data_IF_525938573755
#
_entry.id   IF_525938573755
#
_cell.length_a   1.000
_cell.length_b   1.000
_cell.length_c   1.000
_cell.angle_alpha   90.00
_cell.angle_beta   90.00
_cell.angle_gamma   90.00
#
_symmetry.space_group_name_H-M   'P 1'
#
loop_
_entity.id
_entity.type
_entity.pdbx_description
1 polymer ?
#
# COMPACT_ATOMS: atom_id res chain seq x y z
N UNK A 1 -7.93 3.69 -1.39
CA UNK A 1 -8.93 2.51 -0.34
C UNK A 1 -7.93 2.76 0.83
N UNK A 2 -7.48 1.36 1.34
CA UNK A 2 -6.66 1.46 2.84
C UNK A 2 -5.79 2.23 3.18
N UNK A 3 -4.92 2.59 2.43
CA UNK A 3 -4.03 3.87 3.06
C UNK A 3 -4.93 4.95 3.02
N UNK A 4 -5.65 5.49 2.00
CA UNK A 4 -6.04 6.52 2.26
C UNK A 4 -7.36 7.09 3.66
N UNK A 5 -7.97 5.23 3.71
CA UNK A 5 -8.61 5.26 4.94
C UNK A 5 -7.55 5.89 6.22
N UNK A 6 -6.83 5.43 6.25
CA UNK A 6 -5.94 5.30 7.28
C UNK A 6 -5.36 7.14 7.33
N UNK A 7 -5.26 7.64 6.16
CA UNK A 7 -4.80 9.03 6.22
C UNK A 7 -5.81 10.06 6.21
N UNK A 8 -7.44 9.49 6.12
CA UNK A 8 -8.39 10.24 6.80
C UNK A 8 -8.27 10.37 8.22
N UNK A 9 -7.86 8.92 8.78
CA UNK A 9 -8.01 8.27 10.12
C UNK A 9 -7.51 9.16 10.92
N UNK A 10 -6.14 9.67 10.29
CA UNK A 10 -4.97 10.35 10.78
C UNK A 10 -5.16 11.59 10.83
N UNK A 11 -6.16 12.39 9.86
CA UNK A 11 -6.30 13.66 9.76
C UNK A 11 -7.00 13.88 10.68
N UNK A 12 -8.23 12.49 10.90
CA UNK A 12 -9.60 13.46 11.72
C UNK A 12 -9.35 13.42 13.33
N UNK A 13 -7.79 12.84 13.75
CA UNK A 13 -7.85 12.32 15.30
C UNK A 13 -7.46 10.81 15.64
N UNK A 14 -7.77 9.71 14.35
CA UNK A 14 -8.32 8.64 15.06
C UNK A 14 -6.85 7.83 14.33
N UNK A 15 -5.77 8.09 15.38
CA UNK A 15 -4.44 7.67 15.37
C UNK A 15 -3.82 6.50 15.30
N UNK A 16 -4.97 5.56 16.29
CA UNK A 16 -5.06 3.79 16.18
C UNK A 16 -5.39 3.33 14.67
N UNK A 17 -6.56 3.71 14.55
CA UNK A 17 -7.23 3.45 13.46
C UNK A 17 -6.27 3.76 12.30
N UNK A 18 -5.46 4.72 12.50
CA UNK A 18 -4.91 5.25 11.08
C UNK A 18 -3.69 4.24 11.17
N UNK A 19 -2.91 3.98 12.22
CA UNK A 19 -1.70 2.47 12.33
C UNK A 19 -2.32 1.39 11.43
N UNK A 20 -3.57 0.72 11.61
CA UNK A 20 -4.40 -0.15 11.29
C UNK A 20 -4.36 -0.20 10.11
N UNK A 21 -4.96 1.13 9.35
CA UNK A 21 -5.10 0.96 8.12
C UNK A 21 -4.15 1.33 7.02
N UNK A 22 -2.92 1.71 7.69
CA UNK A 22 -1.20 1.36 7.01
C UNK A 22 -0.44 0.36 6.94
N UNK A 23 -0.89 -0.15 7.95
CA UNK A 23 -0.68 -1.55 8.15
C UNK A 23 -1.20 -2.71 7.50
N UNK A 24 -2.45 -2.75 7.06
CA UNK A 24 -3.50 -3.30 6.28
C UNK A 24 -3.10 -3.17 4.70
N UNK A 25 -2.68 -1.51 4.44
CA UNK A 25 -2.56 -1.56 3.15
C UNK A 25 -1.16 -2.15 2.89
N UNK A 26 -0.31 -2.11 3.63
CA UNK A 26 0.97 -2.64 3.63
C UNK A 26 1.39 -4.01 2.92
N UNK A 27 0.43 -4.60 4.06
CA UNK A 27 0.17 -6.25 3.84
C UNK A 27 -0.26 -6.69 2.48
N UNK A 28 -1.43 -5.71 1.95
CA UNK A 28 -1.70 -5.37 0.47
C UNK A 28 -0.94 -5.49 -0.45
N UNK A 29 0.25 -4.47 -0.38
CA UNK A 29 1.38 -4.42 -1.38
C UNK A 29 2.14 -5.20 -1.51
N UNK A 30 2.53 -5.90 0.01
CA UNK A 30 3.50 -7.29 -0.43
C UNK A 30 2.64 -8.48 -0.99
N UNK A 31 1.02 -8.44 -0.83
CA UNK A 31 0.54 -9.58 -1.44
C UNK A 31 0.12 -9.28 -3.12
N UNK A 32 0.56 -7.97 -3.24
CA UNK A 32 0.23 -7.34 -5.08
C UNK A 32 1.53 -7.80 -5.45
N UNK A 33 2.65 -7.29 -4.63
CA UNK A 33 4.13 -7.66 -5.62
C UNK A 33 4.42 -9.13 -5.37
N UNK A 34 4.04 -9.91 -4.82
CA UNK A 34 3.89 -11.21 -4.85
C UNK A 34 3.10 -12.11 -5.89
N UNK A 35 1.94 -11.71 -6.37
CA UNK A 35 0.88 -11.26 -7.35
C UNK A 35 1.75 -11.37 -8.59
N UNK A 36 2.58 -9.97 -8.83
CA UNK A 36 2.96 -9.56 -9.89
C UNK A 36 4.44 -9.91 -10.41
N UNK A 37 4.87 -10.84 -9.54
CA UNK A 37 6.36 -11.97 -9.68
C UNK A 37 6.14 -13.16 -10.53
N UNK A 38 4.96 -13.81 -9.63
CA UNK A 38 4.33 -15.18 -10.08
C UNK A 38 3.42 -15.12 -11.13
N UNK A 39 2.21 -14.16 -11.24
CA UNK A 39 1.74 -13.69 -12.73
C UNK A 39 2.71 -13.77 -13.93
N UNK A 40 3.81 -13.32 -13.93
CA UNK A 40 4.92 -13.13 -15.02
C UNK A 40 5.66 -14.61 -15.26
N UNK A 41 5.72 -15.66 -14.20
CA UNK A 41 6.43 -17.06 -14.46
C UNK A 41 4.99 -18.22 -15.25
N UNK A 42 3.42 -17.69 -15.86
CA UNK A 42 2.75 -18.27 -16.16
C UNK A 42 2.15 -19.02 -15.65
N UNK A 43 2.11 -18.57 -14.41
CA UNK A 43 1.42 -19.75 -13.23
C UNK A 43 -0.07 -19.81 -13.31
N UNK A 44 -0.83 -21.12 -13.13
CA UNK A 44 -1.91 -21.31 -12.53
C UNK A 44 -2.66 -20.21 -11.51
N UNK A 45 -3.38 -19.83 -11.81
CA UNK A 45 -4.09 -18.66 -10.81
C UNK A 45 -5.14 -19.53 -9.38
N UNK A 46 -5.55 -20.48 -9.98
CA UNK A 46 -5.91 -21.69 -9.17
C UNK A 46 -4.95 -21.88 -8.19
N UNK A 47 -3.56 -21.94 -8.60
CA UNK A 47 -2.73 -22.88 -7.51
C UNK A 47 -2.35 -21.87 -7.35
N UNK A 48 -1.81 -21.00 -7.74
CA UNK A 48 -1.33 -19.90 -6.70
C UNK A 48 -2.81 -19.29 -5.40
N UNK A 49 -3.76 -19.18 -5.74
CA UNK A 49 -4.69 -18.63 -4.67
C UNK A 49 -4.65 -19.64 -3.60
N UNK A 50 -4.61 -21.25 -4.03
CA UNK A 50 -4.52 -22.50 -3.05
C UNK A 50 -3.13 -22.58 -1.99
N UNK A 51 -2.55 -21.82 -3.13
CA UNK A 51 -0.70 -21.69 -2.03
C UNK A 51 -1.16 -20.41 -1.55
N UNK A 52 -1.45 -19.28 -1.93
CA UNK A 52 -1.33 -17.86 -0.78
C UNK A 52 -2.11 -18.23 0.41
N UNK A 53 -3.16 -19.42 0.68
CA UNK A 53 -4.17 -19.64 1.49
C UNK A 53 -3.55 -20.15 2.80
N UNK A 54 -2.79 -20.27 2.87
CA UNK A 54 -1.45 -21.10 3.67
C UNK A 54 -0.78 -19.81 4.41
N UNK A 55 -0.40 -18.63 3.21
CA UNK A 55 0.38 -17.56 4.04
C UNK A 55 -0.43 -16.07 4.68
N UNK A 56 -1.81 -15.88 3.94
CA UNK A 56 -2.10 -15.12 3.78
C UNK A 56 -2.98 -14.28 5.07
N UNK A 57 -3.05 -15.44 6.20
CA UNK A 57 -3.09 -14.66 7.40
C UNK A 57 -2.18 -14.69 8.19
N UNK A 58 -0.89 -14.68 8.34
CA UNK A 58 0.33 -14.36 9.10
C UNK A 58 1.36 -13.56 8.07
N UNK A 59 1.03 -12.32 9.03
CA UNK A 59 2.07 -10.78 8.49
C UNK A 59 2.97 -11.24 8.69
N UNK A 60 4.14 -12.14 9.18
CA UNK A 60 5.65 -12.94 9.24
C UNK A 60 5.55 -13.23 7.73
N UNK A 61 4.97 -14.29 7.92
CA UNK A 61 4.84 -15.48 6.33
C UNK A 61 4.59 -14.34 4.93
N UNK A 62 4.06 -13.42 5.06
CA UNK A 62 3.80 -12.72 3.57
C UNK A 62 4.89 -12.26 3.96
N UNK A 63 5.82 -11.24 4.72
CA UNK A 63 6.87 -11.10 4.62
C UNK A 63 8.11 -11.24 3.98
N UNK A 64 8.27 -13.00 4.52
CA UNK A 64 9.21 -13.85 4.27
C UNK A 64 8.75 -14.20 2.74
N UNK A 65 7.47 -14.82 2.20
CA UNK A 65 7.68 -14.68 1.22
C UNK A 65 7.72 -13.29 0.14
N UNK A 66 7.10 -12.19 0.46
CA UNK A 66 7.84 -11.11 -0.23
C UNK A 66 9.14 -11.03 -0.63
N UNK A 67 9.84 -10.84 0.74
CA UNK A 67 11.93 -10.97 0.53
C UNK A 67 12.39 -11.83 -0.22
N UNK A 68 12.00 -12.72 -0.71
CA UNK A 68 11.93 -14.34 -1.46
C UNK A 68 11.78 -13.92 -2.92
N UNK A 69 10.38 -13.27 -3.31
CA UNK A 69 10.05 -12.83 -4.41
C UNK A 69 10.71 -11.70 -4.83
N UNK A 70 11.25 -10.68 -4.46
CA UNK A 70 11.45 -9.53 -4.39
C UNK A 70 13.56 -10.02 -4.85
N UNK A 71 14.30 -10.74 -4.13
CA UNK A 71 14.99 -11.39 -4.43
C UNK A 71 15.41 -12.39 -5.85
N UNK A 72 14.06 -12.55 -6.12
CA UNK A 72 13.83 -13.62 -7.16
C UNK A 72 13.68 -12.99 -8.05
N UNK A 73 13.35 -11.59 -8.30
CA UNK A 73 13.39 -10.71 -9.38
C UNK A 73 13.98 -9.80 -9.43
N UNK A 74 14.93 -9.15 -8.80
CA UNK A 74 15.82 -8.26 -8.90
C UNK A 74 16.99 -9.01 -8.49
N UNK A 75 17.28 -9.59 -7.64
CA UNK A 75 18.51 -10.26 -7.34
C UNK A 75 19.44 -9.19 -6.40
N UNK A 76 18.53 -8.84 -5.85
CA UNK A 76 18.76 -7.64 -4.39
C UNK A 76 17.68 -7.83 -3.61
N UNK A 77 18.38 -7.50 -2.15
CA UNK A 77 16.95 -7.92 -0.85
C UNK A 77 16.48 -6.41 -1.03
N UNK A 78 15.13 -6.50 -0.56
CA UNK A 78 14.73 -5.22 -0.76
C UNK A 78 14.59 -4.27 0.85
N UNK A 79 14.31 -3.11 0.96
CA UNK A 79 14.08 -2.46 1.81
C UNK A 79 13.25 -2.77 2.88
N UNK A 80 12.87 -3.03 4.07
CA UNK A 80 11.73 -3.31 4.73
C UNK A 80 11.40 -2.29 5.55
N UNK A 81 9.92 -2.29 6.38
CA UNK A 81 10.17 -1.02 7.34
C UNK A 81 11.17 -1.65 8.34
N UNK A 82 11.84 -0.22 9.25
CA UNK A 82 12.85 -0.42 10.00
C UNK A 82 12.19 -1.31 11.08
N UNK A 83 13.14 -1.92 12.05
CA UNK A 83 12.63 -2.93 13.16
C UNK A 83 11.59 -1.98 14.11
N UNK A 84 12.46 -0.65 14.36
CA UNK A 84 11.18 0.22 15.27
C UNK A 84 9.80 0.66 15.05
N UNK A 85 9.97 1.06 13.71
CA UNK A 85 8.48 0.63 13.21
C UNK A 85 7.65 -0.20 13.15
N UNK A 86 8.26 -2.10 12.87
CA UNK A 86 7.14 -3.02 13.39
C UNK A 86 7.13 -3.31 14.63
N UNK A 87 7.64 -3.11 15.61
CA UNK A 87 8.03 -3.10 17.24
C UNK A 87 6.66 -2.00 17.65
N UNK A 88 6.65 -0.71 16.79
CA UNK A 88 5.97 0.31 17.18
C UNK A 88 4.28 -0.04 16.77
N UNK A 89 4.33 -0.40 15.61
CA UNK A 89 3.12 -1.72 15.05
C UNK A 89 2.78 -2.18 16.02
N UNK A 90 3.41 -3.60 16.10
CA UNK A 90 3.07 -4.48 17.33
C UNK A 90 2.24 -4.07 18.58
N UNK A 91 2.78 -2.97 19.06
CA UNK A 91 2.76 -1.85 20.43
C UNK A 91 1.05 -1.74 20.34
N UNK A 92 0.67 -0.86 18.70
CA UNK A 92 -0.18 -0.30 18.76
C UNK A 92 -1.47 -1.46 18.62
N UNK A 93 -1.28 -2.54 18.05
CA UNK A 93 -2.39 -3.17 17.27
C UNK A 93 -2.49 -4.10 19.04
N UNK A 94 -1.89 -4.78 19.03
CA UNK A 94 -1.68 -6.20 20.10
C UNK A 94 -1.29 -5.63 21.11
N UNK A 95 -0.89 -4.43 21.85
CA UNK A 95 -0.29 -4.16 23.07
C UNK A 95 -1.36 -2.87 23.64
N UNK A 96 -2.46 -2.53 22.81
CA UNK A 96 -3.23 -1.54 22.93
C UNK A 96 -2.71 0.09 22.92
N UNK A 97 -1.41 -0.05 22.84
CA UNK A 97 -0.77 1.38 22.98
C UNK A 97 -1.41 2.55 22.08
N UNK A 98 -1.49 3.58 22.83
CA UNK A 98 -2.63 4.83 21.98
C UNK A 98 -1.23 5.62 21.64
N UNK A 99 -1.12 5.93 20.32
CA UNK A 99 -0.05 6.24 19.56
C UNK A 99 -0.22 7.82 19.49
N UNK A 100 0.82 8.91 19.58
CA UNK A 100 0.65 10.52 18.99
C UNK A 100 0.43 10.40 17.56
N UNK A 101 0.01 11.71 17.49
CA UNK A 101 0.26 12.36 15.94
C UNK A 101 1.21 12.19 15.39
N UNK A 102 2.55 12.39 15.88
CA UNK A 102 3.36 12.84 15.56
C UNK A 102 4.09 10.88 15.18
N UNK A 103 3.66 10.25 16.21
CA UNK A 103 3.92 8.45 15.69
C UNK A 103 3.18 8.55 14.89
N UNK A 104 2.22 8.37 14.67
CA UNK A 104 1.47 7.87 13.11
C UNK A 104 1.73 8.52 11.97
N UNK A 105 2.04 10.10 11.67
CA UNK A 105 2.48 10.06 10.71
C UNK A 105 3.90 9.65 10.72
N UNK A 106 4.88 9.46 11.32
CA UNK A 106 5.99 8.62 11.05
C UNK A 106 6.36 6.84 10.60
N UNK A 107 4.51 6.24 11.15
CA UNK A 107 4.61 5.23 10.72
C UNK A 107 3.94 5.32 8.91
N UNK A 108 3.46 6.03 8.67
CA UNK A 108 2.42 6.17 7.93
C UNK A 108 3.62 6.36 6.44
N UNK A 109 4.98 7.37 7.01
CA UNK A 109 5.55 7.81 6.12
C UNK A 109 6.94 6.95 5.92
N UNK A 110 6.74 5.84 6.95
CA UNK A 110 7.76 4.95 7.14
C UNK A 110 7.07 3.55 6.24
N UNK A 111 5.63 3.54 5.50
CA UNK A 111 4.84 2.91 4.87
C UNK A 111 5.13 3.16 3.47
N UNK A 112 4.69 4.52 3.49
CA UNK A 112 4.83 5.15 2.14
C UNK A 112 6.73 5.21 1.33
N UNK A 113 7.38 5.15 2.66
CA UNK A 113 8.97 4.98 2.05
C UNK A 113 9.39 3.89 1.21
N UNK A 114 8.79 2.79 1.44
CA UNK A 114 8.79 1.37 1.01
C UNK A 114 8.29 1.03 -0.16
N UNK A 115 7.27 1.65 0.12
CA UNK A 115 6.15 1.09 -0.44
C UNK A 115 6.45 1.98 -2.12
N UNK A 116 6.44 2.87 -2.55
CA UNK A 116 6.94 3.71 -3.26
C UNK A 116 7.83 3.59 -4.21
N UNK A 117 9.50 3.76 -4.30
CA UNK A 117 10.16 3.11 -4.60
C UNK A 117 10.54 2.06 -5.35
N UNK A 118 9.81 0.51 -4.38
CA UNK A 118 9.13 -0.71 -5.72
C UNK A 118 8.27 -0.25 -6.66
N UNK A 119 7.01 0.11 -6.36
CA UNK A 119 6.02 0.45 -7.40
C UNK A 119 6.61 1.46 -8.87
N UNK A 120 7.38 1.98 -8.28
CA UNK A 120 8.01 2.90 -9.47
C UNK A 120 8.48 1.79 -10.17
N UNK A 121 9.30 1.23 -9.65
CA UNK A 121 10.03 0.17 -10.30
C UNK A 121 9.34 -1.04 -11.07
N UNK A 122 8.33 -1.37 -10.11
CA UNK A 122 7.35 -2.08 -10.93
C UNK A 122 6.49 -1.56 -12.28
N UNK A 123 6.83 -0.47 -12.20
CA UNK A 123 5.84 0.36 -13.34
C UNK A 123 6.52 0.74 -14.56
N UNK A 124 8.11 0.44 -14.11
CA UNK A 124 8.97 0.76 -15.17
C UNK A 124 9.28 -0.39 -16.25
N UNK A 125 9.63 -1.44 -15.23
CA UNK A 125 10.03 -2.59 -15.79
C UNK A 125 8.39 -3.79 -16.02
N UNK A 126 7.16 -3.88 -15.53
CA UNK A 126 6.16 -4.34 -15.52
C UNK A 126 5.15 -3.95 -15.69
N UNK A 127 4.95 -2.82 -16.22
CA UNK A 127 3.76 -1.69 -16.41
C UNK A 127 2.25 -2.88 -16.63
N UNK A 128 2.53 -3.40 -17.83
CA UNK A 128 1.45 -4.55 -17.85
C UNK A 128 1.00 -5.11 -16.92
N UNK A 129 1.61 -6.07 -16.14
CA UNK A 129 1.33 -6.83 -15.17
C UNK A 129 0.57 -5.91 -13.97
N UNK A 130 1.37 -5.20 -13.47
CA UNK A 130 0.69 -4.25 -12.83
C UNK A 130 -0.34 -3.25 -13.28
N UNK A 131 -0.81 -3.08 -14.32
CA UNK A 131 -2.10 -2.97 -14.73
C UNK A 131 -3.26 -3.70 -14.83
N UNK A 132 -2.90 -5.24 -15.31
CA UNK A 132 -3.76 -5.99 -15.29
C UNK A 132 -4.22 -6.44 -13.79
N UNK A 133 -3.06 -6.53 -12.67
CA UNK A 133 -3.36 -6.81 -11.77
C UNK A 133 -4.20 -6.29 -10.57
N UNK A 134 -4.13 -4.52 -11.36
CA UNK A 134 -5.22 -3.33 -10.32
C UNK A 134 -6.02 -3.83 -11.27
N UNK A 135 -6.46 -3.92 -12.31
CA UNK A 135 -8.38 -3.83 -12.84
C UNK A 135 -8.70 -5.45 -12.73
N UNK A 136 -8.00 -6.52 -12.74
CA UNK A 136 -8.57 -7.58 -12.48
C UNK A 136 -9.76 -7.91 -11.37
N UNK A 137 -9.96 -6.86 -10.51
CA UNK A 137 -11.15 -6.60 -9.42
C UNK A 137 -12.36 -5.47 -9.53
N UNK A 138 -12.00 -5.11 -11.63
CA UNK A 138 -13.07 -4.34 -12.02
C UNK A 138 -13.66 -4.96 -13.26
N UNK A 139 -14.87 -5.57 -13.07
CA UNK A 139 -15.66 -5.56 -14.27
C UNK A 139 -15.74 -4.71 -14.94
N UNK A 140 -15.04 -4.45 -16.13
CA UNK A 140 -15.22 -4.05 -17.04
C UNK A 140 -15.10 -4.48 -18.66
N UNK A 141 -16.61 -4.09 -19.00
CA UNK A 141 -17.46 -4.54 -20.29
C UNK A 141 -16.57 -2.93 -21.26
N UNK A 142 -16.24 -2.12 -21.25
CA UNK A 142 -15.24 -1.02 -21.59
C UNK A 142 -13.91 -1.18 -20.97
N UNK A 143 -12.57 -1.56 -21.82
CA UNK A 143 -11.88 -0.75 -20.99
C UNK A 143 -11.45 0.96 -20.54
N UNK A 144 -11.13 1.29 -19.56
CA UNK A 144 -11.34 2.94 -19.31
C UNK A 144 -9.69 3.10 -20.62
N UNK A 145 -9.44 4.33 -21.06
CA UNK A 145 -8.65 4.72 -21.38
C UNK A 145 -8.26 5.99 -19.41
N UNK A 146 -8.56 5.59 -18.91
CA UNK A 146 -8.51 6.11 -16.87
C UNK A 146 -7.78 4.42 -16.78
N UNK A 147 -5.92 4.84 -16.69
CA UNK A 147 -5.51 3.31 -15.97
C UNK A 147 -5.34 4.15 -14.56
N UNK A 148 -6.71 3.22 -13.73
CA UNK A 148 -6.64 3.13 -12.52
C UNK A 148 -5.67 2.57 -11.42
N UNK A 149 -5.19 2.76 -11.21
CA UNK A 149 -3.38 2.17 -10.24
C UNK A 149 -3.97 1.97 -9.09
N UNK A 150 -3.73 1.15 -8.42
CA UNK A 150 -4.34 0.08 -7.24
C UNK A 150 -4.63 0.50 -6.13
N UNK A 151 -5.59 1.25 -5.94
CA UNK A 151 -6.44 1.70 -4.54
C UNK A 151 -5.63 1.44 -3.41
N UNK A 152 -4.29 1.00 -2.92
CA UNK A 152 -4.41 0.58 -1.93
C UNK A 152 -2.80 1.19 -1.10
N UNK A 153 -2.29 2.16 -2.22
CA UNK A 153 -1.20 2.72 -1.20
C UNK A 153 -1.35 4.08 -1.23
N UNK A 154 -1.72 4.65 -2.49
CA UNK A 154 -2.01 6.60 -2.67
C UNK A 154 -3.03 6.30 -3.63
N UNK A 155 -3.51 7.91 -3.23
CA UNK A 155 -4.80 7.83 -4.49
C UNK A 155 -4.39 8.75 -5.33
N UNK A 156 -3.93 8.03 -6.26
CA UNK A 156 -3.38 8.72 -7.09
C UNK A 156 -3.48 7.98 -8.61
N UNK A 157 -4.28 8.62 -9.63
CA UNK A 157 -4.41 8.12 -10.83
C UNK A 157 -3.03 8.43 -11.90
N UNK A 158 -2.07 8.91 -11.22
CA UNK A 158 -0.74 8.82 -12.41
C UNK A 158 0.18 8.11 -11.49
N UNK A 159 1.11 7.52 -12.19
CA UNK A 159 2.63 6.65 -11.94
C UNK A 159 3.29 7.68 -10.98
N UNK A 160 3.58 6.90 -9.62
CA UNK A 160 3.79 7.31 -8.59
C UNK A 160 5.68 8.17 -9.47
N UNK A 161 6.19 9.37 -8.87
CA UNK A 161 7.07 9.88 -9.65
C UNK A 161 7.62 10.10 -8.33
N UNK A 162 8.87 10.76 -8.67
CA UNK A 162 9.81 11.99 -7.37
C UNK A 162 8.63 13.22 -6.47
N UNK A 163 7.42 13.26 -7.37
CA UNK A 163 6.80 14.53 -6.45
C UNK A 163 5.26 13.71 -5.83
N UNK A 164 5.67 12.62 -5.72
CA UNK A 164 4.97 12.25 -4.65
C UNK A 164 4.78 13.04 -3.59
N UNK A 165 3.49 13.40 -2.84
CA UNK A 165 3.34 14.03 -1.87
C UNK A 165 3.37 13.15 -0.38
N UNK A 166 4.90 13.48 0.03
CA UNK A 166 4.90 13.27 1.83
C UNK A 166 3.19 13.00 2.44
N UNK A 167 3.37 12.14 3.40
CA UNK A 167 2.33 12.44 4.22
C UNK A 167 1.75 13.53 5.03
N UNK A 168 2.62 14.61 5.03
CA UNK A 168 2.30 16.16 5.60
C UNK A 168 1.47 16.89 4.41
N UNK A 169 2.36 16.84 3.17
CA UNK A 169 1.13 16.84 2.04
C UNK A 169 -0.10 16.58 1.75
N UNK A 170 -0.10 15.39 1.83
CA UNK A 170 -0.91 14.38 1.98
C UNK A 170 -2.69 14.62 2.82
N UNK A 171 -1.68 15.41 4.17
CA UNK A 171 -2.72 15.61 5.07
C UNK A 171 -3.26 16.92 4.57
N UNK A 172 -2.33 18.13 3.95
CA UNK A 172 -2.67 19.44 3.58
C UNK A 172 -3.67 19.21 2.73
N UNK A 173 -3.50 18.44 1.53
CA UNK A 173 -4.45 18.09 0.31
C UNK A 173 -5.95 17.72 0.89
N UNK A 174 -5.87 16.57 1.93
CA UNK A 174 -7.65 16.41 2.51
C UNK A 174 -8.35 17.68 2.99
N UNK A 175 -7.14 18.79 4.32
CA UNK A 175 -7.67 20.17 4.46
C UNK A 175 -8.05 21.10 3.48
N UNK A 176 -7.07 21.10 2.56
CA UNK A 176 -7.91 22.04 0.99
C UNK A 176 -9.03 21.27 0.42
N UNK A 177 -9.04 20.28 0.33
CA UNK A 177 -10.11 19.44 -0.35
C UNK A 177 -11.38 19.61 0.77
N UNK A 178 -11.70 19.35 2.13
CA UNK A 178 -12.55 19.80 2.73
C UNK A 178 -12.95 21.12 3.13
N UNK A 179 -12.05 22.13 2.75
CA UNK A 179 -12.12 23.83 2.86
C UNK A 179 -13.12 23.98 1.22
N UNK A 180 -12.66 23.06 0.67
CA UNK A 180 -13.45 23.59 -0.93
C UNK A 180 -15.26 23.34 -1.13
N UNK A 181 -15.06 21.82 -0.55
CA UNK A 181 -16.41 21.39 -0.46
C UNK A 181 -17.44 21.92 0.46
N UNK A 182 -16.58 23.12 1.55
CA UNK A 182 -17.89 24.11 2.66
C UNK A 182 -17.89 25.22 2.08
N UNK A 183 -17.20 25.90 0.88
CA UNK A 183 -17.74 27.00 0.32
C UNK A 183 -18.35 26.66 -1.07
N UNK A 184 -18.74 25.81 -1.69
CA UNK A 184 -19.66 25.16 -2.94
C UNK A 184 -21.34 25.07 -2.51
N UNK A 185 -21.14 24.89 -0.97
CA UNK A 185 -22.85 24.89 -0.13
C UNK A 185 -23.45 25.56 0.43
N UNK A 186 -22.77 26.77 0.23
CA UNK A 186 -23.45 28.39 0.54
C UNK A 186 -23.92 28.87 -0.73
#
# INVERSE_FOLDING_TARGET
>A
MLFEIGTNALYDGYYREAIGSFTASYERFLEFFIRIVYDATGDNEETFDKTWKNVSQQSERQLGAYVFAFYSLYNVPPDLLPRKMVEFRNAVIHKGKIPTRGEAIQFGESVINIVLPVLRNLFDTHQYAVVAAATANVDAKDPPSLTYYPYMTLPTNRKPDEKTPSMEQLLEGIAAGRKSTRRGSE
#
